data_IF_746122129620
#
_entry.id   IF_746122129620
#
_cell.length_a   1.000
_cell.length_b   1.000
_cell.length_c   1.000
_cell.angle_alpha   90.00
_cell.angle_beta   90.00
_cell.angle_gamma   90.00
#
_symmetry.space_group_name_H-M   'P 1'
#
loop_
_entity.id
_entity.type
_entity.pdbx_description
1 polymer ?
#
# COMPACT_ATOMS: atom_id res chain seq x y z
N UNK A 1 12.75 1.79 -17.08
CA UNK A 1 12.19 0.64 -16.77
C UNK A 1 13.11 0.37 -15.77
N UNK A 2 12.58 1.16 -14.08
CA UNK A 2 13.88 1.36 -13.47
C UNK A 2 13.81 -0.59 -12.59
N UNK A 3 15.16 -0.11 -11.88
CA UNK A 3 15.50 -1.35 -11.04
C UNK A 3 14.43 -1.85 -10.26
N UNK A 4 13.17 -2.03 -9.88
CA UNK A 4 13.08 -2.86 -9.13
C UNK A 4 13.13 -4.11 -8.23
N UNK A 5 13.79 -3.28 -6.92
CA UNK A 5 14.59 -4.55 -6.32
C UNK A 5 13.53 -4.92 -4.71
N UNK A 6 13.23 -6.11 -5.64
CA UNK A 6 12.05 -7.08 -4.41
C UNK A 6 12.74 -7.41 -3.05
N UNK A 7 13.45 -7.45 -2.81
CA UNK A 7 14.40 -7.76 -1.67
C UNK A 7 15.15 -6.26 -0.72
N UNK A 8 14.33 -5.37 -0.60
CA UNK A 8 15.41 -4.25 0.06
C UNK A 8 14.69 -3.64 1.20
N UNK A 9 12.64 -3.82 1.31
CA UNK A 9 12.29 -4.06 2.46
C UNK A 9 12.70 -4.56 3.24
N UNK A 10 13.50 -4.38 3.88
CA UNK A 10 13.71 -5.50 5.39
C UNK A 10 13.04 -4.50 7.11
N UNK A 11 12.38 -3.54 6.83
CA UNK A 11 12.42 -2.49 8.13
C UNK A 11 11.23 -1.90 7.65
N UNK A 12 10.17 -1.84 8.57
CA UNK A 12 9.05 -0.47 8.21
C UNK A 12 9.54 0.75 8.98
N UNK A 13 8.96 2.26 8.53
CA UNK A 13 9.19 2.94 9.49
C UNK A 13 7.97 4.24 9.04
N UNK A 14 7.81 5.13 9.67
CA UNK A 14 6.31 5.64 9.33
C UNK A 14 6.14 6.74 8.24
N UNK A 15 7.39 6.14 7.20
CA UNK A 15 6.88 7.08 6.13
C UNK A 15 6.92 6.06 4.73
N UNK A 16 6.10 5.28 4.82
CA UNK A 16 5.66 4.17 3.39
C UNK A 16 6.08 4.76 2.34
N UNK A 17 5.89 5.83 2.00
CA UNK A 17 6.20 6.42 0.63
C UNK A 17 7.70 6.94 0.21
N UNK A 18 8.15 7.38 1.23
CA UNK A 18 9.46 7.20 1.25
C UNK A 18 10.35 5.66 0.91
N UNK A 19 9.81 5.34 2.27
CA UNK A 19 10.94 3.69 1.98
C UNK A 19 10.06 3.15 0.51
N UNK A 20 9.27 3.18 -0.17
CA UNK A 20 8.65 2.52 -1.43
C UNK A 20 9.30 3.07 -2.49
N UNK A 21 9.79 4.09 -2.57
CA UNK A 21 10.81 5.28 -3.45
C UNK A 21 11.70 4.37 -3.70
N UNK A 22 12.38 4.57 -2.12
CA UNK A 22 13.89 3.99 -2.28
C UNK A 22 14.05 2.82 -2.61
N UNK A 23 13.02 1.73 -2.18
CA UNK A 23 12.92 0.57 -3.00
C UNK A 23 13.04 0.38 -4.72
N UNK A 24 12.55 1.51 -4.99
CA UNK A 24 12.17 1.65 -6.50
C UNK A 24 11.16 1.49 -6.66
N UNK A 25 10.13 2.08 -6.42
CA UNK A 25 8.87 1.76 -7.02
C UNK A 25 8.03 3.27 -6.62
N UNK A 26 8.72 3.97 -7.82
CA UNK A 26 8.59 5.04 -7.96
C UNK A 26 6.92 5.70 -8.87
N UNK A 27 6.08 4.54 -8.80
CA UNK A 27 5.34 4.60 -9.63
C UNK A 27 3.64 5.08 -8.80
N UNK A 28 4.15 4.32 -7.35
CA UNK A 28 3.28 5.02 -5.97
C UNK A 28 2.80 6.51 -6.25
N UNK A 29 4.11 7.50 -6.61
CA UNK A 29 3.62 8.69 -6.97
C UNK A 29 3.04 9.26 -7.77
N UNK A 30 2.83 8.04 -8.86
CA UNK A 30 2.26 8.09 -10.76
C UNK A 30 0.79 8.00 -10.29
N UNK A 31 0.18 7.56 -9.30
CA UNK A 31 -1.06 7.28 -8.63
C UNK A 31 -2.24 8.71 -9.04
N UNK A 32 -3.01 8.97 -10.07
CA UNK A 32 -4.27 9.96 -10.19
C UNK A 32 -5.07 9.81 -9.33
N UNK A 33 -4.96 8.53 -8.75
CA UNK A 33 -6.89 8.46 -7.80
C UNK A 33 -7.79 8.47 -9.13
N UNK A 34 -7.50 7.62 -10.02
CA UNK A 34 -8.43 7.61 -11.36
C UNK A 34 -9.63 6.52 -10.80
N UNK A 35 -9.23 5.42 -10.03
CA UNK A 35 -10.18 4.62 -8.94
C UNK A 35 -10.40 3.20 -9.73
N UNK A 36 -9.59 3.00 -11.23
CA UNK A 36 -10.02 1.73 -12.06
C UNK A 36 -9.55 0.29 -10.90
N UNK A 37 -9.35 0.35 -9.91
CA UNK A 37 -8.42 -0.83 -9.13
C UNK A 37 -9.07 -0.89 -8.37
N UNK A 38 -10.34 0.17 -8.06
CA UNK A 38 -11.48 0.33 -6.86
C UNK A 38 -12.60 -0.94 -7.42
N UNK A 39 -12.71 -0.71 -9.09
CA UNK A 39 -13.72 -0.60 -9.92
C UNK A 39 -13.50 -2.12 -10.13
N UNK A 40 -11.71 -2.58 -10.11
CA UNK A 40 -11.79 -3.87 -10.77
C UNK A 40 -12.12 -4.61 -9.65
N UNK A 41 -12.16 -4.64 -7.96
CA UNK A 41 -11.80 -5.20 -7.06
C UNK A 41 -12.95 -6.21 -7.02
N UNK A 42 -12.36 -7.43 -6.52
CA UNK A 42 -13.75 -8.20 -6.81
C UNK A 42 -14.20 -7.92 -4.62
N UNK A 43 -12.97 -7.68 -4.08
CA UNK A 43 -13.45 -7.97 -2.31
C UNK A 43 -14.48 -6.51 -2.18
N UNK A 44 -13.81 -5.46 -3.15
CA UNK A 44 -14.83 -3.78 -3.04
C UNK A 44 -15.84 -4.32 -3.55
N UNK A 45 -16.40 -5.32 -3.94
CA UNK A 45 -18.25 -5.06 -4.28
C UNK A 45 -18.61 -5.65 -3.07
N UNK A 46 -18.05 -6.49 -2.37
CA UNK A 46 -18.23 -6.99 -1.24
C UNK A 46 -18.36 -6.58 0.08
N UNK A 47 -17.43 -5.75 0.20
CA UNK A 47 -16.96 -5.11 1.34
C UNK A 47 -16.77 -3.89 1.42
N UNK A 48 -17.00 -2.66 2.45
CA UNK A 48 -16.42 -1.35 2.41
C UNK A 48 -15.27 -0.97 2.00
N UNK A 49 -13.95 -2.01 1.26
CA UNK A 49 -12.93 -1.82 0.89
C UNK A 49 -12.68 -0.95 -0.09
N UNK A 50 -12.05 -0.65 -0.22
CA UNK A 50 -11.30 1.10 -1.87
C UNK A 50 -9.97 0.55 -1.59
N UNK A 51 -9.74 -0.09 -3.05
CA UNK A 51 -8.17 -0.18 -3.34
C UNK A 51 -7.37 1.30 -3.58
N UNK A 52 -8.49 2.22 -4.52
CA UNK A 52 -7.88 3.60 -4.51
C UNK A 52 -7.37 4.13 -2.88
N UNK A 53 -8.66 3.80 -1.79
CA UNK A 53 -8.10 4.74 -0.23
C UNK A 53 -7.06 3.75 -0.01
N UNK A 54 -6.85 2.98 -0.03
CA UNK A 54 -5.65 1.85 0.72
C UNK A 54 -4.10 2.56 -0.22
N UNK A 55 -4.37 2.74 -1.74
CA UNK A 55 -3.34 3.88 -2.37
C UNK A 55 -3.26 5.23 -2.24
N UNK A 56 -3.72 5.68 -1.81
CA UNK A 56 -4.25 6.93 -1.01
C UNK A 56 -3.33 7.27 -0.04
N UNK A 57 -3.57 6.12 1.24
CA UNK A 57 -2.67 6.29 2.18
C UNK A 57 -1.60 5.87 2.18
N UNK A 58 -1.20 5.25 1.07
CA UNK A 58 0.42 5.11 0.62
C UNK A 58 0.98 6.11 0.10
N UNK A 59 0.77 7.19 -0.67
CA UNK A 59 0.94 8.31 -1.02
C UNK A 59 1.33 9.26 0.15
N UNK A 60 0.49 8.94 1.14
CA UNK A 60 0.73 9.94 2.26
C UNK A 60 1.21 9.31 3.19
N UNK A 61 2.40 7.96 2.92
CA UNK A 61 3.35 7.95 3.90
C UNK A 61 2.33 7.19 5.06
N UNK A 62 1.05 6.99 5.26
CA UNK A 62 0.24 6.56 6.33
C UNK A 62 0.45 4.89 6.70
N UNK A 63 1.61 4.61 7.21
CA UNK A 63 2.38 3.04 7.36
C UNK A 63 1.26 2.26 7.87
N UNK A 64 1.12 2.61 9.26
CA UNK A 64 -0.08 2.26 10.03
C UNK A 64 -1.18 1.87 10.08
N UNK A 65 -1.87 2.76 8.88
CA UNK A 65 -3.22 2.53 8.16
C UNK A 65 -3.44 1.45 7.30
N UNK A 66 -2.26 1.37 6.63
CA UNK A 66 -1.86 0.51 5.33
C UNK A 66 -1.48 -1.20 5.95
N UNK A 67 -0.74 -0.87 6.96
CA UNK A 67 -0.37 -2.27 7.36
C UNK A 67 -0.65 -2.88 8.68
N UNK A 68 -1.34 -2.13 9.49
CA UNK A 68 -2.23 -2.51 10.71
C UNK A 68 -3.13 -3.93 10.34
N UNK A 69 -2.80 -4.99 11.27
CA UNK A 69 -3.39 -6.02 10.91
C UNK A 69 -4.15 -6.29 12.41
N UNK A 70 -5.18 -5.38 13.09
CA UNK A 70 -5.92 -6.52 13.97
C UNK A 70 -6.17 -7.72 14.19
N UNK A 71 -6.02 -8.39 13.21
CA UNK A 71 -6.42 -9.98 13.42
C UNK A 71 -5.01 -10.88 13.63
N UNK A 72 -3.86 -10.07 12.94
CA UNK A 72 -2.89 -10.68 13.66
C UNK A 72 -2.04 -11.24 14.87
N UNK A 73 -2.54 -9.78 15.33
CA UNK A 73 -2.31 -9.33 16.53
C UNK A 73 -3.43 -10.48 17.59
N UNK A 74 -3.97 -11.17 17.44
CA UNK A 74 -4.75 -12.30 17.93
C UNK A 74 -5.02 -13.47 17.40
N UNK A 75 -4.19 -13.67 16.59
CA UNK A 75 -3.92 -15.18 15.99
C UNK A 75 -2.82 -16.25 16.36
N UNK A 76 -1.70 -15.62 17.62
CA UNK A 76 -0.96 -16.44 18.18
C UNK A 76 -0.03 -17.10 17.24
N UNK A 77 0.47 -16.84 15.98
CA UNK A 77 1.16 -17.35 15.10
C UNK A 77 2.30 -16.07 14.64
#
# INVERSE_FOLDING_TARGET
MENIQSNKITKLNDDLSGLLRDAGYLEVGACIQCGTCTGGCPSGRRTAYRTRTLMKKVQLGLTEEVLSDKERANSGL
#
